data_IF_379269591095
#
_entry.id   IF_379269591095
#
_cell.length_a   1.000
_cell.length_b   1.000
_cell.length_c   1.000
_cell.angle_alpha   90.00
_cell.angle_beta   90.00
_cell.angle_gamma   90.00
#
_symmetry.space_group_name_H-M   'P 1'
#
loop_
_entity.id
_entity.type
_entity.pdbx_description
1 polymer ?
#
# COMPACT_ATOMS: atom_id res chain seq x y z
N UNK A 1 -28.62 3.74 1.28
CA UNK A 1 -27.12 4.82 2.18
C UNK A 1 -26.20 4.23 1.47
N UNK A 2 -25.19 5.19 1.57
CA UNK A 2 -24.54 4.82 -0.25
C UNK A 2 -23.20 3.92 0.82
N UNK A 3 -22.91 3.11 -0.12
CA UNK A 3 -21.68 1.83 0.82
C UNK A 3 -20.38 2.55 0.44
N UNK A 4 -19.87 3.24 1.30
CA UNK A 4 -18.54 4.05 1.24
C UNK A 4 -17.67 3.25 0.95
N UNK A 5 -17.32 3.36 -0.25
CA UNK A 5 -16.57 2.39 -1.67
C UNK A 5 -15.06 2.45 -1.50
N UNK A 6 -14.84 1.61 -0.10
CA UNK A 6 -13.26 1.69 0.33
C UNK A 6 -12.61 2.50 0.18
N UNK A 7 -12.54 2.71 1.72
CA UNK A 7 -11.64 3.67 2.43
C UNK A 7 -9.87 3.34 1.95
N UNK A 8 -9.42 3.78 1.26
CA UNK A 8 -7.84 2.94 1.33
C UNK A 8 -7.11 4.45 1.95
N UNK A 9 -6.33 3.60 2.78
CA UNK A 9 -5.43 4.87 4.19
C UNK A 9 -4.29 4.58 3.54
N UNK A 10 -3.65 5.84 3.07
CA UNK A 10 -1.68 6.01 2.63
C UNK A 10 -1.31 5.72 3.88
N UNK A 11 -0.35 5.00 4.29
CA UNK A 11 0.03 4.87 5.49
C UNK A 11 1.67 4.98 5.27
N UNK A 12 2.05 6.25 5.09
CA UNK A 12 3.34 6.63 5.09
C UNK A 12 3.71 7.93 4.13
N UNK A 13 3.85 9.12 4.65
CA UNK A 13 4.65 10.57 5.14
C UNK A 13 4.13 11.28 5.43
N UNK A 14 3.99 12.35 5.81
CA UNK A 14 3.71 13.65 6.29
C UNK A 14 5.24 14.55 5.37
N UNK A 15 5.14 15.16 4.43
CA UNK A 15 5.80 16.22 4.54
C UNK A 15 4.96 17.39 3.36
N UNK A 16 4.75 18.55 3.70
CA UNK A 16 3.94 19.43 2.66
C UNK A 16 4.08 20.22 2.18
N UNK A 17 4.54 20.07 0.37
CA UNK A 17 4.81 20.77 -0.02
C UNK A 17 6.05 19.96 -1.47
N UNK A 18 5.48 20.25 -2.80
CA UNK A 18 6.43 19.50 -3.70
C UNK A 18 6.74 18.69 -4.09
N UNK A 19 5.19 17.67 -4.01
CA UNK A 19 5.03 15.97 -4.31
C UNK A 19 4.44 16.11 -5.67
N UNK A 20 3.42 16.94 -6.46
CA UNK A 20 2.93 16.73 -7.05
C UNK A 20 2.62 15.26 -8.44
N UNK A 21 4.06 15.79 -9.23
CA UNK A 21 4.02 14.39 -10.58
C UNK A 21 3.96 12.94 -9.60
N UNK A 22 4.78 12.60 -8.74
CA UNK A 22 5.50 11.42 -7.92
C UNK A 22 4.09 11.34 -7.21
N UNK A 23 3.42 11.88 -7.16
CA UNK A 23 2.07 11.72 -5.86
C UNK A 23 0.57 10.66 -6.44
N UNK A 24 0.70 11.44 -8.32
CA UNK A 24 -0.37 11.57 -8.94
C UNK A 24 0.30 9.73 -9.46
N UNK A 25 1.64 9.69 -9.69
CA UNK A 25 1.66 7.88 -10.26
C UNK A 25 1.34 7.13 -9.43
N UNK A 26 1.61 7.45 -7.98
CA UNK A 26 1.34 6.43 -6.80
C UNK A 26 -0.01 6.47 -6.47
N UNK A 27 -0.88 7.46 -6.93
CA UNK A 27 -2.58 7.37 -6.91
C UNK A 27 -2.65 6.28 -8.12
N UNK A 28 -2.26 6.39 -9.07
CA UNK A 28 -2.54 5.93 -10.50
C UNK A 28 -2.28 4.41 -10.01
N UNK A 29 -0.93 4.34 -9.46
CA UNK A 29 -0.69 2.72 -9.21
C UNK A 29 -1.57 2.22 -8.23
N UNK A 30 -1.81 3.20 -7.51
CA UNK A 30 -2.88 2.68 -5.89
C UNK A 30 -4.22 1.77 -6.33
N UNK A 31 -4.67 3.02 -7.31
CA UNK A 31 -6.25 2.81 -7.88
C UNK A 31 -6.29 1.28 -8.54
N UNK A 32 -4.87 1.34 -9.47
CA UNK A 32 -4.92 -0.38 -10.26
C UNK A 32 -4.53 -1.17 -9.09
N UNK A 33 -3.84 -1.50 -8.15
CA UNK A 33 -3.62 -2.15 -7.28
C UNK A 33 -5.18 -2.70 -6.57
N UNK A 34 -5.70 -1.69 -6.05
CA UNK A 34 -6.84 -1.55 -5.16
C UNK A 34 -7.89 -2.50 -5.98
N UNK A 35 -7.90 -2.21 -7.22
CA UNK A 35 -9.00 -2.65 -8.63
C UNK A 35 -8.28 -3.91 -8.84
N UNK A 36 -7.34 -4.28 -9.04
CA UNK A 36 -6.93 -5.68 -9.13
C UNK A 36 -7.17 -6.48 -7.58
N UNK A 37 -7.15 -6.19 -6.68
CA UNK A 37 -7.51 -6.78 -5.17
C UNK A 37 -8.68 -7.01 -5.07
N UNK A 38 -9.88 -6.14 -5.57
CA UNK A 38 -11.37 -6.03 -5.72
C UNK A 38 -11.71 -7.01 -6.78
N UNK A 39 -11.24 -7.48 -7.84
CA UNK A 39 -11.27 -8.55 -9.32
C UNK A 39 -11.25 -9.71 -8.55
N UNK A 40 -10.58 -10.37 -7.25
CA UNK A 40 -9.95 -11.26 -6.68
C UNK A 40 -11.32 -11.54 -5.13
N UNK A 41 -12.12 -10.64 -5.56
CA UNK A 41 -13.18 -10.49 -4.71
C UNK A 41 -14.54 -10.96 -4.42
N UNK A 42 -15.21 -12.04 -4.03
CA UNK A 42 -16.64 -12.27 -4.64
C UNK A 42 -17.52 -11.29 -3.46
N UNK A 43 -17.57 -10.38 -4.55
CA UNK A 43 -18.93 -9.08 -3.66
C UNK A 43 -20.23 -9.95 -3.02
N UNK A 44 -20.87 -10.91 -2.99
CA UNK A 44 -21.79 -11.22 -2.49
C UNK A 44 -20.95 -12.16 -1.01
N UNK A 45 -20.51 -12.21 -1.00
CA UNK A 45 -20.02 -13.23 0.39
C UNK A 45 -18.33 -12.97 1.42
N UNK A 46 -17.75 -11.89 0.58
CA UNK A 46 -16.45 -11.48 1.21
C UNK A 46 -16.49 -9.90 1.44
N UNK A 47 -15.70 -9.14 2.74
CA UNK A 47 -15.90 -7.97 2.74
C UNK A 47 -14.28 -7.82 2.88
N UNK A 48 -14.23 -6.58 2.60
CA UNK A 48 -12.72 -5.89 2.35
C UNK A 48 -12.41 -5.04 3.46
N UNK A 49 -11.56 -5.10 4.13
CA UNK A 49 -10.98 -3.69 4.91
C UNK A 49 -10.21 -2.66 4.42
N UNK A 50 -10.09 -1.80 4.69
CA UNK A 50 -9.20 -0.45 3.85
C UNK A 50 -7.78 -1.31 3.43
N UNK A 51 -7.96 -0.57 2.07
CA UNK A 51 -6.91 -0.89 1.92
C UNK A 51 -5.54 0.07 2.03
N UNK A 52 -4.30 -0.68 3.05
CA UNK A 52 -2.54 0.43 3.35
C UNK A 52 -2.27 0.25 1.92
N UNK A 53 -1.24 1.36 1.53
CA UNK A 53 -0.47 1.73 1.23
C UNK A 53 0.52 2.08 1.33
N UNK A 54 1.81 1.17 1.09
CA UNK A 54 3.06 1.40 1.53
C UNK A 54 4.11 1.96 0.39
N UNK A 55 5.33 2.62 0.61
CA UNK A 55 6.43 3.02 0.09
C UNK A 55 7.62 2.07 1.00
N UNK A 56 8.27 0.93 0.50
CA UNK A 56 8.97 0.08 1.00
C UNK A 56 10.32 -0.09 0.78
N UNK A 57 11.11 -0.08 1.37
CA UNK A 57 12.72 -0.46 1.55
C UNK A 57 12.97 -1.83 1.85
N UNK A 58 13.68 -2.76 0.95
CA UNK A 58 14.00 -4.36 1.27
C UNK A 58 15.21 -4.58 0.56
N UNK A 59 16.07 -4.36 1.50
CA UNK A 59 17.70 -4.54 1.05
C UNK A 59 18.12 -3.52 0.41
N UNK A 60 18.37 -3.87 -1.09
CA UNK A 60 18.63 -2.82 -1.97
C UNK A 60 17.46 -2.32 -2.54
N UNK A 61 15.96 -3.06 -2.34
CA UNK A 61 15.10 -2.39 -3.61
C UNK A 61 14.00 -2.15 -2.99
N UNK A 62 13.19 -1.15 -4.01
CA UNK A 62 12.13 -0.47 -3.21
C UNK A 62 11.00 -0.70 -4.14
N UNK A 63 10.09 -0.93 -3.27
CA UNK A 63 8.63 -1.41 -3.62
C UNK A 63 7.13 -0.47 -3.06
N UNK A 64 6.21 -0.38 -3.97
CA UNK A 64 5.11 0.15 -3.44
C UNK A 64 4.18 -0.94 -3.32
N UNK A 65 3.10 -1.09 -1.86
CA UNK A 65 2.60 -2.41 -1.74
C UNK A 65 1.17 -1.63 -1.21
N UNK A 66 0.22 -2.25 -2.02
CA UNK A 66 -1.02 -2.63 -1.21
C UNK A 66 -1.62 -3.52 -0.48
N UNK A 67 -2.03 -3.52 0.74
CA UNK A 67 -2.42 -4.46 1.32
C UNK A 67 -3.50 -4.41 2.40
N UNK A 68 -4.18 -5.55 2.33
CA UNK A 68 -5.77 -5.65 2.67
C UNK A 68 -6.08 -7.06 3.21
N UNK A 69 -7.11 -7.19 4.30
CA UNK A 69 -7.38 -8.26 4.89
C UNK A 69 -8.89 -8.32 4.57
N UNK A 70 -9.33 -9.04 3.73
CA UNK A 70 -10.19 -10.08 2.87
C UNK A 70 -11.20 -10.94 3.90
N UNK A 71 -12.65 -10.52 4.41
CA UNK A 71 -12.75 -11.48 5.57
C UNK A 71 -14.34 -12.37 4.98
N UNK A 72 -14.56 -13.69 4.98
CA UNK A 72 -15.53 -14.34 4.44
C UNK A 72 -17.26 -14.09 5.17
N UNK A 73 -18.09 -13.61 4.84
CA UNK A 73 -19.04 -13.46 5.96
C UNK A 73 -19.55 -14.73 6.41
N UNK A 74 -19.70 -15.43 5.44
CA UNK A 74 -20.45 -16.85 5.90
C UNK A 74 -19.63 -17.80 7.03
N UNK A 75 -18.05 -17.95 6.58
CA UNK A 75 -17.70 -19.09 7.42
C UNK A 75 -16.22 -17.89 8.63
N UNK A 76 -16.51 -17.07 8.27
CA UNK A 76 -15.60 -15.94 9.15
C UNK A 76 -14.18 -15.91 8.96
N UNK A 77 -13.58 -16.68 7.52
CA UNK A 77 -12.26 -16.86 7.63
C UNK A 77 -11.42 -15.63 6.90
N UNK A 78 -10.74 -15.67 7.32
CA UNK A 78 -9.67 -14.33 7.18
C UNK A 78 -8.46 -15.00 6.21
N UNK A 79 -8.17 -13.79 5.08
CA UNK A 79 -7.02 -13.87 3.96
C UNK A 79 -6.66 -12.85 3.79
N UNK A 80 -5.08 -12.79 3.81
CA UNK A 80 -4.46 -11.65 3.42
C UNK A 80 -4.16 -11.56 1.99
N UNK A 81 -4.50 -10.57 1.19
CA UNK A 81 -3.85 -10.05 -0.11
C UNK A 81 -3.00 -8.93 -0.23
N UNK A 82 -1.95 -8.81 -0.92
CA UNK A 82 -0.83 -8.02 -1.36
C UNK A 82 -0.63 -7.92 -2.57
N UNK A 83 -0.43 -6.80 -3.17
CA UNK A 83 -0.17 -6.15 -4.47
C UNK A 83 1.54 -5.40 -4.37
N UNK A 84 2.14 -6.04 -4.72
CA UNK A 84 3.58 -5.30 -4.66
C UNK A 84 4.60 -5.07 -5.91
N UNK A 85 4.96 -4.35 -5.88
CA UNK A 85 5.52 -3.76 -7.42
C UNK A 85 6.86 -3.12 -7.23
N UNK A 86 7.93 -3.51 -7.85
CA UNK A 86 9.44 -2.56 -7.53
C UNK A 86 9.58 -1.68 -8.36
N UNK A 87 10.33 -0.70 -7.41
CA UNK A 87 10.43 0.22 -7.80
C UNK A 87 11.96 1.02 -8.17
N UNK A 88 12.11 1.76 -9.05
CA UNK A 88 13.75 2.33 -9.45
C UNK A 88 13.30 3.54 -8.30
N UNK A 89 15.08 3.57 -8.22
CA UNK A 89 15.55 4.08 -6.99
C UNK A 89 15.31 5.45 -7.87
N UNK A 90 15.35 6.01 -9.01
CA UNK A 90 15.50 7.59 -9.39
C UNK A 90 13.92 7.56 -9.39
N UNK A 91 13.32 6.84 -9.16
CA UNK A 91 11.37 7.32 -9.50
C UNK A 91 11.01 7.58 -7.86
N UNK A 92 12.10 7.69 -7.10
CA UNK A 92 11.73 7.87 -5.50
C UNK A 92 12.07 9.20 -5.40
N UNK A 93 11.45 10.65 -5.56
CA UNK A 93 11.50 11.58 -4.84
C UNK A 93 13.13 11.43 -3.38
N UNK A 94 14.08 12.16 -3.54
CA UNK A 94 15.01 12.27 -2.47
C UNK A 94 14.35 12.60 -1.44
N UNK A 95 13.56 13.37 -0.73
CA UNK A 95 12.67 13.47 0.17
C UNK A 95 11.79 12.47 0.95
N UNK A 96 11.87 11.32 0.06
CA UNK A 96 11.13 10.01 0.43
C UNK A 96 12.20 9.03 0.66
N UNK A 97 13.10 9.02 -0.02
CA UNK A 97 14.12 7.96 -0.23
C UNK A 97 14.81 8.16 1.49
N UNK A 98 15.34 9.33 2.35
CA UNK A 98 16.10 9.42 3.19
C UNK A 98 14.78 8.96 4.33
N UNK A 99 13.80 9.33 4.78
CA UNK A 99 13.14 8.77 5.12
C UNK A 99 12.62 7.14 4.98
N UNK A 100 12.84 6.43 3.66
CA UNK A 100 12.35 4.93 3.22
C UNK A 100 14.00 4.96 4.12
N UNK A 101 15.06 5.19 3.84
CA UNK A 101 16.15 4.68 4.80
C UNK A 101 16.41 4.83 6.23
N UNK A 102 15.93 5.75 6.63
CA UNK A 102 15.73 5.93 7.90
C UNK A 102 14.60 4.90 8.74
N UNK A 103 13.77 4.37 8.12
CA UNK A 103 12.58 3.41 8.60
C UNK A 103 12.81 1.91 8.07
N UNK A 104 14.27 2.03 7.39
CA UNK A 104 14.74 0.47 7.14
C UNK A 104 15.74 0.62 8.02
N UNK A 105 16.36 1.00 8.62
CA UNK A 105 17.15 1.29 9.72
C UNK A 105 16.76 0.72 10.84
N UNK A 106 15.58 1.30 11.03
CA UNK A 106 14.70 0.84 12.14
C UNK A 106 14.61 -0.79 12.03
N UNK A 107 13.53 -1.15 11.17
CA UNK A 107 13.30 -2.44 10.96
C UNK A 107 14.56 -3.62 10.91
N UNK A 108 15.35 -3.12 10.72
CA UNK A 108 16.64 -4.20 10.96
C UNK A 108 17.00 -4.31 12.61
N UNK A 109 16.98 -3.11 13.32
CA UNK A 109 17.14 -2.88 14.35
C UNK A 109 16.15 -4.21 15.30
N UNK A 110 15.08 -3.80 15.30
CA UNK A 110 13.82 -4.01 15.98
C UNK A 110 14.01 -5.38 15.75
N UNK A 111 14.54 -6.46 14.26
CA UNK A 111 14.41 -7.60 14.08
C UNK A 111 15.99 -8.85 14.91
N UNK A 112 16.43 -8.15 15.73
CA UNK A 112 18.11 -8.08 16.10
C UNK A 112 17.41 -8.37 17.93
#
# INVERSE_FOLDING_TARGET
MAIDPISWTIIAVTILGAVSPYWNEIKDWANRAVAQILDTINQAVEVVSDVAIYLLKEKNRYYKQAETYIMNINNKEYRFEIVKESIELSDIPEEFRQQLEERAKIKLIAKT
#
